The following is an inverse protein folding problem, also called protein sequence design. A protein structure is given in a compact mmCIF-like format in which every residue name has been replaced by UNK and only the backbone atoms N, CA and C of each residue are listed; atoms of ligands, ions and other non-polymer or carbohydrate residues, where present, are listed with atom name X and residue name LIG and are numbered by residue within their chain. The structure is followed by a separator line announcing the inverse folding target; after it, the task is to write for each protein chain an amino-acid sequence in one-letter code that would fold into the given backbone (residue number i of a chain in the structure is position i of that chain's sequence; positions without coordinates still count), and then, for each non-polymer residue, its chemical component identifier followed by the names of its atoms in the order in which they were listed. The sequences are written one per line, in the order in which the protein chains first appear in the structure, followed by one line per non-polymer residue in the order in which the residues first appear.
data_IF_076614382539
#
_entry.id   IF_076614382539
#
_cell.length_a   1.000
_cell.length_b   1.000
_cell.length_c   1.000
_cell.angle_alpha   90.00
_cell.angle_beta   90.00
_cell.angle_gamma   90.00
#
_symmetry.space_group_name_H-M   'P 1'
#
loop_
_entity.id
_entity.type
_entity.pdbx_description
1 polymer ?
#
# COMPACT_ATOMS: atom_id res chain seq x y z
N UNK A 1 8.51 31.80 39.22
CA UNK A 1 7.87 30.77 39.53
C UNK A 1 6.76 30.30 38.61
N UNK A 2 6.19 31.11 37.98
CA UNK A 2 4.80 31.68 37.24
C UNK A 2 5.00 30.27 35.83
N UNK A 3 6.26 30.51 35.12
CA UNK A 3 6.74 29.97 34.01
C UNK A 3 6.92 28.62 33.87
N UNK A 4 7.25 28.24 35.44
CA UNK A 4 7.49 26.85 35.27
C UNK A 4 6.47 26.02 35.70
N UNK A 5 5.13 26.53 36.46
CA UNK A 5 4.18 25.99 36.82
C UNK A 5 3.22 25.85 35.36
N UNK A 6 3.40 27.03 34.59
CA UNK A 6 2.60 27.01 33.02
C UNK A 6 3.10 25.47 32.26
N UNK A 7 4.54 25.10 32.19
CA UNK A 7 5.34 24.45 31.28
C UNK A 7 4.86 23.52 32.01
N UNK A 8 4.98 22.97 33.27
CA UNK A 8 4.39 21.76 34.04
C UNK A 8 3.06 21.06 33.42
N UNK A 9 1.76 22.16 34.11
CA UNK A 9 0.74 21.80 33.37
C UNK A 9 0.73 21.75 31.62
N UNK A 10 1.60 22.25 30.69
CA UNK A 10 0.93 22.11 29.90
C UNK A 10 2.09 20.63 29.33
N UNK A 11 3.01 20.43 29.99
CA UNK A 11 3.38 18.88 30.41
C UNK A 11 2.72 17.47 29.97
N UNK A 12 1.58 17.73 31.25
CA UNK A 12 0.68 17.37 32.27
C UNK A 12 -0.28 17.23 31.07
N UNK A 13 -0.68 18.40 30.21
CA UNK A 13 -1.90 17.92 29.51
C UNK A 13 -1.32 16.97 28.77
N UNK A 14 -0.26 17.83 27.67
CA UNK A 14 0.05 16.66 26.88
C UNK A 14 0.58 14.82 27.03
N UNK A 15 0.91 14.38 28.49
CA UNK A 15 0.71 13.07 28.66
C UNK A 15 -0.48 12.70 29.07
N UNK A 16 -1.65 13.09 29.28
CA UNK A 16 -2.95 12.92 29.53
C UNK A 16 -4.12 12.80 28.27
N UNK A 17 -3.45 14.07 27.64
CA UNK A 17 -4.30 13.65 26.41
C UNK A 17 -4.11 12.72 25.52
N UNK A 18 -2.17 12.54 25.46
CA UNK A 18 -2.21 11.12 24.55
C UNK A 18 -2.19 11.72 23.13
N UNK A 19 -1.31 10.49 22.28
CA UNK A 19 -0.93 11.13 21.14
C UNK A 19 -2.19 10.52 20.10
N UNK A 20 -2.39 11.62 19.01
CA UNK A 20 -3.43 11.17 18.24
C UNK A 20 -3.28 9.82 17.70
N UNK A 21 -4.49 8.93 17.76
CA UNK A 21 -4.33 7.55 17.23
C UNK A 21 -4.06 7.77 15.84
N UNK A 22 -4.23 6.86 14.56
CA UNK A 22 -4.15 6.83 13.42
C UNK A 22 -5.46 7.37 12.82
N UNK A 23 -6.67 6.65 13.46
CA UNK A 23 -8.26 7.04 13.07
C UNK A 23 -8.69 8.42 13.35
N UNK A 24 -7.96 9.23 14.34
CA UNK A 24 -8.51 10.09 14.91
C UNK A 24 -7.12 11.42 14.22
N UNK A 25 -5.81 11.11 13.07
CA UNK A 25 -5.50 11.91 12.32
C UNK A 25 -6.02 11.67 10.82
N UNK A 26 -6.18 10.47 10.50
CA UNK A 26 -6.94 10.10 9.48
C UNK A 26 -8.66 11.44 9.49
N UNK A 27 -8.79 11.22 10.28
CA UNK A 27 -9.86 12.50 10.17
C UNK A 27 -10.24 13.53 9.96
N UNK A 28 -8.47 14.13 10.20
CA UNK A 28 -8.15 15.66 9.88
C UNK A 28 -7.37 15.93 8.24
N UNK A 29 -7.50 14.50 7.53
CA UNK A 29 -6.79 14.73 6.12
C UNK A 29 -7.74 13.81 5.41
N UNK A 30 -9.29 13.78 5.60
CA UNK A 30 -10.57 13.29 5.22
C UNK A 30 -10.85 14.17 4.23
N UNK A 31 -11.01 15.09 4.47
CA UNK A 31 -11.65 16.40 3.17
C UNK A 31 -10.85 16.01 2.27
N UNK A 32 -9.37 16.13 2.28
CA UNK A 32 -8.59 16.58 1.44
C UNK A 32 -7.79 15.29 1.15
N UNK A 33 -7.94 14.16 1.06
CA UNK A 33 -7.41 12.66 0.47
C UNK A 33 -8.38 11.95 0.27
N UNK A 34 -9.61 11.76 1.07
CA UNK A 34 -10.81 11.20 0.74
C UNK A 34 -11.26 11.27 -1.18
N UNK A 35 -11.44 12.54 -1.48
CA UNK A 35 -11.48 12.93 -3.52
C UNK A 35 -10.31 12.10 -3.96
N UNK A 36 -9.02 11.49 -3.47
CA UNK A 36 -8.36 10.81 -4.12
C UNK A 36 -8.51 9.27 -4.14
N UNK A 37 -9.10 8.96 -3.58
CA UNK A 37 -9.87 7.52 -3.81
C UNK A 37 -10.73 7.36 -4.52
N UNK A 38 -11.59 8.84 -4.06
CA UNK A 38 -13.30 8.71 -5.26
C UNK A 38 -12.73 8.58 -6.86
N UNK A 39 -11.67 9.67 -6.40
CA UNK A 39 -11.11 10.03 -8.23
C UNK A 39 -10.34 8.88 -8.80
N UNK A 40 -9.59 7.85 -8.48
CA UNK A 40 -9.11 6.12 -8.35
C UNK A 40 -7.89 7.03 -8.81
N UNK A 41 -7.31 8.02 -7.87
CA UNK A 41 -5.66 8.65 -8.21
C UNK A 41 -4.65 8.14 -7.83
N UNK A 42 -4.77 7.44 -6.52
CA UNK A 42 -4.07 6.52 -5.58
C UNK A 42 -4.70 4.75 -6.23
N UNK A 43 -5.14 4.48 -6.78
CA UNK A 43 -5.49 2.74 -7.16
C UNK A 43 -4.51 2.59 -8.18
N UNK A 44 -3.29 2.14 -8.43
CA UNK A 44 -2.50 1.75 -9.65
C UNK A 44 -3.10 0.69 -10.32
N UNK A 45 -3.00 0.50 -11.12
CA UNK A 45 -3.55 -0.54 -12.17
C UNK A 45 -2.91 -1.71 -12.08
N UNK A 46 -2.34 -3.07 -12.80
CA UNK A 46 -2.02 -3.78 -12.23
C UNK A 46 -0.55 -4.00 -13.50
N UNK A 47 -0.75 -3.26 -14.65
CA UNK A 47 0.22 -3.14 -15.96
C UNK A 47 0.88 -1.71 -14.76
N UNK A 48 1.06 -1.07 -14.37
CA UNK A 48 1.45 0.08 -13.69
C UNK A 48 2.27 -0.41 -12.75
N UNK A 49 1.89 -1.28 -11.65
CA UNK A 49 2.59 -1.89 -11.20
C UNK A 49 3.81 -2.54 -11.16
N UNK A 50 3.20 -3.46 -12.50
CA UNK A 50 4.21 -4.58 -12.57
C UNK A 50 4.96 -3.68 -13.76
N UNK A 51 5.08 -2.69 -14.44
CA UNK A 51 5.84 -1.65 -15.07
C UNK A 51 6.99 -0.82 -14.37
N UNK A 52 6.80 -0.57 -12.59
CA UNK A 52 7.34 0.34 -11.82
C UNK A 52 8.26 -1.00 -11.03
N UNK A 53 7.76 -2.41 -10.72
CA UNK A 53 8.69 -3.17 -10.91
C UNK A 53 9.92 -3.60 -11.55
N UNK A 54 9.83 -3.40 -12.25
CA UNK A 54 10.84 -3.51 -13.33
C UNK A 54 12.14 -2.36 -13.55
N UNK A 55 11.12 -0.98 -12.88
CA UNK A 55 12.38 -0.11 -13.35
C UNK A 55 12.90 0.36 -11.82
N UNK A 56 14.48 0.03 -12.73
CA UNK A 56 15.32 0.26 -11.42
C UNK A 56 15.94 1.80 -10.64
N UNK A 57 15.56 2.38 -11.06
CA UNK A 57 15.41 3.78 -10.84
C UNK A 57 14.38 3.67 -9.52
N UNK A 58 12.91 2.95 -9.33
CA UNK A 58 12.46 2.95 -8.27
C UNK A 58 12.09 1.78 -7.21
N UNK A 59 11.92 2.19 -5.90
CA UNK A 59 12.12 1.19 -4.87
C UNK A 59 10.60 0.77 -4.30
N UNK A 60 9.99 -0.06 -5.30
CA UNK A 60 8.70 -0.45 -4.76
C UNK A 60 8.49 -1.67 -3.64
N UNK A 61 7.72 -1.32 -2.62
CA UNK A 61 7.49 -1.82 -1.14
C UNK A 61 6.26 -2.42 -1.29
N UNK A 62 5.58 -3.76 -1.63
CA UNK A 62 4.53 -4.21 -1.73
C UNK A 62 3.77 -4.46 -0.51
N UNK A 63 2.62 -4.19 0.06
CA UNK A 63 1.93 -4.61 1.93
C UNK A 63 1.02 -5.22 1.45
N UNK A 64 0.97 -6.77 1.23
CA UNK A 64 -0.07 -7.72 1.27
C UNK A 64 -0.33 -7.72 2.80
N UNK A 65 -1.79 -7.03 2.87
CA UNK A 65 -3.27 -6.93 4.30
C UNK A 65 -3.53 -8.16 4.13
N UNK A 66 -4.08 -8.79 3.27
CA UNK A 66 -4.17 -10.02 3.55
C UNK A 66 -3.97 -11.04 5.11
N UNK A 67 -4.89 -11.90 5.31
CA UNK A 67 -4.59 -12.84 6.35
C UNK A 67 -3.55 -13.73 5.68
N UNK A 68 -2.74 -14.28 6.45
CA UNK A 68 -1.25 -15.11 6.33
C UNK A 68 -1.99 -16.39 5.30
N UNK A 69 -2.75 -16.90 5.81
CA UNK A 69 -3.18 -18.11 5.31
C UNK A 69 -3.73 -18.13 3.51
N UNK A 70 -4.15 -16.51 2.98
CA UNK A 70 -4.64 -16.00 2.09
C UNK A 70 -3.03 -15.82 1.23
N UNK A 71 -2.22 -15.14 1.70
CA UNK A 71 -0.97 -14.70 1.52
C UNK A 71 -0.22 -16.01 0.83
N UNK A 72 -0.47 -17.10 1.52
CA UNK A 72 0.55 -18.50 1.72
C UNK A 72 -0.19 -19.28 0.57
N UNK A 73 -1.52 -19.22 0.25
CA UNK A 73 -2.01 -19.58 -0.81
C UNK A 73 -1.65 -18.75 -2.12
N UNK A 74 -1.42 -17.89 -2.52
CA UNK A 74 -0.98 -16.99 -3.63
C UNK A 74 -0.13 -15.65 -2.91
N UNK A 75 0.66 -15.10 -3.54
CA UNK A 75 1.09 -13.78 -3.24
C UNK A 75 2.36 -13.18 -4.40
N UNK A 76 2.15 -12.14 -4.62
CA UNK A 76 3.24 -11.24 -5.67
C UNK A 76 4.60 -11.53 -4.85
N UNK A 77 5.85 -12.10 -5.95
CA UNK A 77 6.96 -11.92 -5.56
C UNK A 77 7.33 -10.84 -4.74
N UNK A 78 7.89 -10.83 -3.71
CA UNK A 78 8.88 -10.19 -2.88
C UNK A 78 7.92 -8.76 -2.20
N UNK A 79 6.03 -9.17 -1.94
CA UNK A 79 5.28 -8.89 -0.78
C UNK A 79 5.89 -9.14 0.55
N UNK A 80 5.24 -8.01 0.94
CA UNK A 80 5.65 -8.41 2.73
C UNK A 80 4.19 -8.85 3.06
N UNK A 81 3.76 -9.14 4.17
CA UNK A 81 2.41 -10.03 4.30
C UNK A 81 2.97 -9.08 5.77
N UNK A 82 2.11 -8.07 5.85
CA UNK A 82 1.25 -7.26 7.20
C UNK A 82 0.30 -7.43 7.29
N UNK A 83 -0.62 -7.99 8.32
CA UNK A 83 -2.05 -7.85 8.22
C UNK A 83 -2.07 -6.18 8.81
N UNK A 84 -3.59 -5.59 8.65
CA UNK A 84 -4.09 -4.85 8.48
C UNK A 84 -3.70 -4.18 9.99
N UNK A 85 -4.11 -5.04 10.95
CA UNK A 85 -4.23 -4.96 12.31
C UNK A 85 -2.87 -4.92 13.09
N UNK A 86 -1.27 -5.36 11.91
CA UNK A 86 -0.17 -4.92 12.45
C UNK A 86 0.45 -3.94 11.89
N UNK A 87 -0.03 -3.30 10.82
CA UNK A 87 0.09 -2.37 10.03
C UNK A 87 0.78 -0.93 10.28
N UNK A 88 -0.37 -0.72 11.77
CA UNK A 88 -0.13 0.61 12.86
C UNK A 88 1.68 -0.09 13.43
N UNK A 89 2.09 -1.25 14.02
CA UNK A 89 3.00 -1.29 14.33
C UNK A 89 4.35 -1.28 13.75
N UNK A 90 4.20 -1.59 12.50
CA UNK A 90 4.86 -1.50 11.47
C UNK A 90 5.65 0.04 10.66
N UNK A 91 4.57 0.74 11.08
CA UNK A 91 4.92 2.16 10.78
C UNK A 91 6.27 2.74 11.28
N UNK A 92 6.96 2.55 11.96
CA UNK A 92 8.50 2.83 12.39
C UNK A 92 9.46 2.37 11.42
N UNK A 93 9.07 0.91 11.08
CA UNK A 93 9.86 0.27 10.12
C UNK A 93 9.84 0.79 8.65
N UNK A 94 8.58 0.81 8.24
CA UNK A 94 7.94 1.45 7.23
C UNK A 94 8.85 2.80 7.31
N UNK A 95 8.60 3.96 7.71
CA UNK A 95 9.03 4.96 7.60
C UNK A 95 10.87 5.12 7.71
N UNK A 96 11.31 3.73 7.69
CA UNK A 96 12.93 3.44 7.91
C UNK A 96 13.48 2.78 6.75
N UNK A 97 12.54 1.85 5.80
CA UNK A 97 12.81 1.65 4.63
C UNK A 97 12.58 3.39 3.39
N UNK A 98 11.75 4.13 3.83
CA UNK A 98 11.79 5.59 2.65
C UNK A 98 12.70 5.87 2.46
N UNK A 99 13.00 5.93 1.22
CA UNK A 99 13.83 6.73 0.38
C UNK A 99 13.38 8.26 -1.14
N UNK A 100 13.93 8.65 -1.37
CA UNK A 100 13.11 9.82 -2.56
C UNK A 100 12.52 8.97 -3.18
N UNK A 101 13.20 7.53 -3.73
CA UNK A 101 12.52 7.19 -4.81
C UNK A 101 11.59 5.82 -4.24
N UNK A 102 11.04 5.55 -2.94
CA UNK A 102 10.43 4.62 -2.69
C UNK A 102 8.47 4.40 -2.23
N UNK A 103 8.26 3.62 -3.62
CA UNK A 103 6.76 3.63 -3.62
C UNK A 103 6.40 2.52 -3.00
N UNK A 104 5.15 3.07 -1.73
CA UNK A 104 4.22 1.64 -1.10
C UNK A 104 3.11 1.60 -1.84
N UNK A 105 2.48 -0.12 -1.71
CA UNK A 105 1.70 -0.08 -2.87
C UNK A 105 1.21 -0.84 -1.67
N UNK A 106 -0.17 -0.71 -1.47
CA UNK A 106 -0.70 -1.74 -0.42
C UNK A 106 -1.60 -2.60 -1.24
N UNK A 107 -2.06 -3.82 -0.89
CA UNK A 107 -2.83 -4.63 -1.84
C UNK A 107 -3.90 -5.84 -0.64
N UNK A 108 -5.26 -6.56 -0.99
CA UNK A 108 -5.86 -7.15 -0.35
C UNK A 108 -6.44 -8.07 -1.54
N UNK A 109 -7.50 -8.58 -1.65
CA UNK A 109 -8.06 -9.35 -2.12
C UNK A 109 -8.41 -8.23 -3.47
N UNK A 110 -9.10 -7.80 -3.02
CA UNK A 110 -10.31 -6.54 -4.05
C UNK A 110 -9.27 -5.34 -3.49
N UNK A 111 -10.39 -4.14 -2.99
CA UNK A 111 -9.57 -3.16 -2.63
C UNK A 111 -9.73 -3.12 -1.20
N UNK A 112 -11.03 -3.12 -0.44
CA UNK A 112 -11.12 -2.96 1.04
C UNK A 112 -10.34 -2.66 1.76
N UNK A 113 -9.54 -3.59 1.84
CA UNK A 113 -8.47 -3.70 3.12
C UNK A 113 -7.32 -2.85 2.60
N UNK A 114 -7.40 -2.99 1.84
CA UNK A 114 -5.81 -2.09 0.75
C UNK A 114 -6.09 -0.75 1.16
N UNK A 115 -7.26 -0.65 0.60
CA UNK A 115 -8.31 0.95 1.58
C UNK A 115 -7.94 1.42 2.88
N UNK A 116 -8.38 1.04 3.59
CA UNK A 116 -7.90 0.85 4.85
C UNK A 116 -6.67 1.05 5.38
N UNK A 117 -5.73 0.30 4.77
CA UNK A 117 -4.02 0.29 4.79
C UNK A 117 -3.58 1.90 3.69
N UNK A 118 -4.17 1.97 2.85
CA UNK A 118 -3.62 3.35 2.31
C UNK A 118 -4.14 4.35 2.95
N UNK A 119 -5.32 4.89 3.59
CA UNK A 119 -5.39 5.33 4.82
C UNK A 119 -4.73 5.68 6.16
N UNK A 120 -4.50 4.55 6.54
CA UNK A 120 -3.45 4.40 7.63
C UNK A 120 -2.27 5.16 7.19
N UNK A 121 -1.30 4.46 6.29
CA UNK A 121 0.08 4.88 5.68
C UNK A 121 -0.39 6.15 5.36
N UNK A 122 -1.14 6.89 4.86
CA UNK A 122 -1.51 8.43 4.60
C UNK A 122 -1.71 9.38 6.07
N UNK A 123 -2.04 8.44 6.83
CA UNK A 123 -2.18 9.39 8.32
C UNK A 123 -1.62 9.67 9.17
N UNK A 124 -0.14 8.89 8.81
CA UNK A 124 1.03 8.06 9.07
C UNK A 124 2.14 9.15 8.63
N UNK A 125 1.88 9.91 7.61
CA UNK A 125 1.94 10.29 6.14
C UNK A 125 3.52 9.63 5.73
N UNK A 126 3.54 8.48 5.34
CA UNK A 126 4.08 7.63 4.46
C UNK A 126 3.94 8.21 3.11
N UNK A 127 4.79 9.04 2.59
CA UNK A 127 4.98 9.25 1.16
C UNK A 127 4.47 7.94 0.01
N UNK A 128 4.49 8.56 -1.33
CA UNK A 128 4.03 7.94 -2.47
C UNK A 128 3.51 6.61 -1.95
N UNK A 129 2.09 6.68 -0.99
CA UNK A 129 1.56 5.23 -0.66
C UNK A 129 0.32 5.35 -1.93
N UNK A 130 0.15 4.13 -2.63
CA UNK A 130 -0.94 3.56 -3.42
C UNK A 130 -1.46 2.30 -3.26
N UNK A 131 -2.64 1.73 -3.42
CA UNK A 131 -3.32 0.37 -3.83
C UNK A 131 -3.20 0.23 -5.28
N UNK A 132 -2.90 -1.36 -4.64
CA UNK A 132 -3.29 -2.12 -5.98
C UNK A 132 -5.04 -2.09 -6.26
N UNK A 133 -5.25 -1.81 -7.50
CA UNK A 133 -6.00 -1.81 -8.13
C UNK A 133 -6.75 -3.26 -8.33
N UNK A 134 -7.84 -2.95 -8.20
CA UNK A 134 -8.88 -4.69 -8.27
C UNK A 134 -7.66 -5.78 -7.67
N UNK A 135 -7.05 -5.23 -6.74
CA UNK A 135 -6.14 -6.02 -5.31
C UNK A 135 -5.44 -7.35 -6.39
N UNK A 136 -5.30 -8.34 -5.27
CA UNK A 136 -4.71 -9.58 -5.76
C UNK A 136 -5.75 -10.30 -6.89
N UNK A 137 -7.00 -10.12 -6.95
CA UNK A 137 -8.03 -10.66 -7.97
C UNK A 137 -7.84 -10.11 -9.01
N UNK A 138 -7.99 -8.57 -9.29
CA UNK A 138 -7.66 -7.97 -10.73
C UNK A 138 -6.12 -8.00 -11.46
N UNK A 139 -5.15 -8.55 -10.30
CA UNK A 139 -3.81 -9.59 -10.87
C UNK A 139 -3.96 -10.26 -11.05
N UNK A 140 -4.36 -11.47 -10.75
CA UNK A 140 -4.70 -12.99 -11.04
C UNK A 140 -6.00 -12.29 -12.37
N UNK A 141 -6.98 -11.91 -12.70
CA UNK A 141 -7.10 -11.80 -14.10
C UNK A 141 -6.22 -11.33 -15.13
N UNK A 142 -5.74 -10.47 -14.78
CA UNK A 142 -4.79 -9.70 -15.50
C UNK A 142 -3.95 -11.04 -16.29
N UNK A 143 -3.03 -11.28 -15.42
CA UNK A 143 -1.83 -12.22 -15.69
C UNK A 143 -1.66 -13.47 -15.65
N UNK A 144 -3.40 -14.12 -14.67
CA UNK A 144 -3.45 -15.67 -15.02
C UNK A 144 -4.33 -15.99 -15.59
N UNK A 145 -4.98 -15.23 -16.60
CA UNK A 145 -6.21 -15.72 -17.24
C UNK A 145 -5.93 -17.13 -18.66
N UNK A 146 -4.29 -16.66 -18.96
CA UNK A 146 -3.79 -17.06 -19.72
C UNK A 146 -3.31 -18.14 -19.93
N UNK A 147 -3.26 -18.85 -18.58
CA UNK A 147 -2.01 -19.99 -18.28
C UNK A 147 -3.10 -21.22 -18.41
N UNK A 148 -3.53 -21.85 -18.91
CA UNK A 148 -4.10 -23.01 -18.81
C UNK A 148 -3.41 -24.14 -18.19
N UNK A 149 -2.42 -24.18 -17.87
CA UNK A 149 -1.79 -24.78 -16.67
C UNK A 149 -1.56 -24.60 -15.34
N UNK A 150 -2.41 -23.69 -14.83
CA UNK A 150 -2.47 -23.64 -13.77
C UNK A 150 -4.16 -23.92 -13.51
N UNK A 151 -4.50 -24.83 -12.73
CA UNK A 151 -6.04 -25.47 -12.26
C UNK A 151 -6.20 -24.57 -11.05
N UNK A 152 -6.32 -23.28 -11.59
CA UNK A 152 -7.13 -21.66 -10.92
C UNK A 152 -8.26 -22.06 -10.98
N UNK A 153 -9.55 -22.31 -10.14
CA UNK A 153 -10.88 -22.17 -10.69
C UNK A 153 -11.35 -21.03 -9.82
N UNK A 154 -12.09 -20.12 -10.72
CA UNK A 154 -13.47 -18.56 -10.44
C UNK A 154 -14.03 -19.13 -9.19
N UNK A 155 -14.22 -18.68 -8.51
CA UNK A 155 -15.01 -18.93 -7.02
C UNK A 155 -15.76 -17.60 -7.07
N UNK A 156 -17.63 -17.85 -6.49
CA UNK A 156 -18.31 -17.05 -6.08
C UNK A 156 -17.88 -16.53 -4.51
N UNK A 157 -17.15 -15.03 -4.37
CA UNK A 157 -16.39 -15.05 -3.41
C UNK A 157 -17.33 -13.89 -2.45
N UNK A 158 -17.37 -13.53 -1.23
CA UNK A 158 -18.10 -12.16 -0.76
C UNK A 158 -16.74 -11.23 -1.04
N UNK A 159 -17.41 -9.81 -0.73
CA UNK A 159 -15.73 -8.76 -0.69
C UNK A 159 -14.64 -9.06 0.05
N UNK A 160 -13.68 -8.62 -0.70
CA UNK A 160 -12.17 -8.91 -0.33
C UNK A 160 -12.12 -10.08 0.30
N UNK A 161 -12.26 -11.16 -0.66
CA UNK A 161 -12.12 -12.70 -0.45
C UNK A 161 -11.35 -12.94 -1.89
N UNK A 162 -10.62 -14.08 -1.96
CA UNK A 162 -9.53 -14.59 -2.92
C UNK A 162 -11.02 -15.00 -3.99
N UNK A 163 -11.13 -14.37 -5.13
CA UNK A 163 -11.90 -14.89 -6.28
C UNK A 163 -11.44 -16.08 -6.99
N UNK A 164 -10.59 -17.17 -6.44
CA UNK A 164 -9.95 -18.02 -7.26
C UNK A 164 -9.61 -19.13 -5.93
N UNK A 165 -9.83 -20.15 -6.38
CA UNK A 165 -9.68 -21.58 -5.78
C UNK A 165 -8.25 -21.96 -6.37
N UNK A 166 -7.30 -22.26 -5.46
CA UNK A 166 -6.35 -23.24 -6.25
C UNK A 166 -5.62 -24.70 -5.23
N UNK A 167 -5.80 -25.64 -6.29
CA UNK A 167 -5.17 -26.76 -5.94
C UNK A 167 -4.71 -26.86 -4.81
N UNK A 168 -3.37 -26.16 -4.84
CA UNK A 168 -2.69 -26.01 -3.85
C UNK A 168 -1.90 -24.62 -2.80
N UNK A 169 -1.54 -24.62 -1.95
CA UNK A 169 -0.77 -23.36 -1.83
C UNK A 169 0.13 -23.13 -2.66
N UNK A 170 0.29 -21.62 -3.55
CA UNK A 170 1.57 -21.32 -4.57
C UNK A 170 2.74 -20.82 -4.21
N UNK A 171 2.27 -19.80 -2.93
CA UNK A 171 3.10 -18.81 -2.71
C UNK A 171 2.99 -17.94 -3.41
N UNK A 172 4.05 -17.74 -4.10
CA UNK A 172 4.93 -16.99 -4.76
C UNK A 172 5.70 -17.80 -5.90
N UNK A 173 5.38 -19.05 -5.77
CA UNK A 173 6.04 -20.30 -6.93
C UNK A 173 5.50 -19.77 -8.38
N UNK A 174 4.32 -19.40 -8.49
CA UNK A 174 3.17 -19.45 -9.94
C UNK A 174 3.46 -18.43 -10.52
N UNK A 175 4.03 -18.64 -11.71
CA UNK A 175 3.99 -17.44 -13.29
C UNK A 175 3.69 -16.25 -12.90
N UNK A 176 1.91 -16.19 -12.33
CA UNK A 176 1.46 -15.02 -12.18
C UNK A 176 2.23 -13.78 -11.08
N UNK A 177 2.64 -14.76 -9.77
CA UNK A 177 3.56 -13.71 -9.17
C UNK A 177 4.60 -13.07 -9.38
N UNK A 178 5.38 -13.09 -10.79
CA UNK A 178 6.24 -12.66 -11.15
C UNK A 178 6.32 -12.62 -12.26
N UNK A 179 5.37 -11.80 -13.39
CA UNK A 179 4.88 -12.07 -15.30
C UNK A 179 6.36 -11.52 -15.37
N UNK A 180 6.27 -11.82 -16.50
CA UNK A 180 7.45 -11.46 -17.91
C UNK A 180 7.15 -10.22 -18.73
N UNK A 181 7.34 -8.86 -17.94
CA UNK A 181 7.11 -7.45 -18.54
C UNK A 181 7.22 -7.36 -19.90
N UNK A 182 8.20 -8.34 -20.53
CA UNK A 182 8.74 -8.38 -22.25
C UNK A 182 7.89 -9.10 -22.88
N UNK A 183 6.80 -10.10 -22.24
CA UNK A 183 5.67 -10.87 -22.72
C UNK A 183 4.56 -10.33 -22.50
N UNK A 184 4.13 -9.29 -22.09
CA UNK A 184 3.02 -8.87 -21.38
C UNK A 184 2.61 -7.42 -22.46
N UNK A 185 1.37 -7.27 -22.84
CA UNK A 185 1.20 -6.17 -23.90
C UNK A 185 0.34 -5.36 -22.80
N UNK A 186 1.34 -4.14 -21.97
CA UNK A 186 0.58 -3.68 -20.91
C UNK A 186 0.16 -2.11 -21.68
N UNK A 187 -1.57 -1.77 -20.95
CA UNK A 187 -2.27 -0.52 -21.21
C UNK A 187 -2.45 -0.26 -19.69
N UNK A 188 -2.06 0.90 -19.91
CA UNK A 188 -2.12 1.30 -18.27
C UNK A 188 -2.24 2.96 -18.27
N UNK A 189 -3.12 3.82 -17.48
CA UNK A 189 -2.74 5.41 -17.08
C UNK A 189 -1.86 5.83 -16.10
N UNK A 190 -0.66 5.98 -16.05
CA UNK A 190 0.25 6.68 -14.91
C UNK A 190 -0.31 6.81 -14.10
N UNK A 191 -0.22 6.51 -12.72
CA UNK A 191 -0.71 7.33 -11.28
C UNK A 191 0.37 7.68 -10.38
N UNK A 192 1.56 6.69 -10.66
CA UNK A 192 2.83 7.08 -9.58
C UNK A 192 3.38 8.64 -9.82
N UNK A 193 3.34 9.61 -9.07
CA UNK A 193 4.01 10.67 -9.16
C UNK A 193 5.26 10.51 -7.87
N UNK A 194 6.19 10.56 -8.00
CA UNK A 194 7.34 10.88 -6.44
C UNK A 194 7.25 12.05 -5.72
N UNK A 195 6.59 12.16 -4.94
CA UNK A 195 6.56 13.37 -4.15
C UNK A 195 8.11 13.78 -3.52
N UNK A 196 8.98 14.64 -4.22
CA UNK A 196 10.29 14.90 -3.99
C UNK A 196 9.97 16.00 -2.77
N UNK A 197 11.06 15.53 -1.60
CA UNK A 197 11.18 16.13 -0.87
C UNK A 197 11.32 18.00 -0.72
N UNK A 198 11.07 19.02 -0.57
CA UNK A 198 10.92 19.82 -0.94
C UNK A 198 12.54 20.60 -0.14
N UNK A 199 13.56 20.69 -0.82
CA UNK A 199 14.60 21.46 -0.90
C UNK A 199 14.10 22.65 0.14
N UNK A 200 14.73 22.52 1.35
CA UNK A 200 14.70 23.60 2.45
C UNK A 200 16.04 24.57 2.19
N UNK A 201 16.56 24.53 1.37
CA UNK A 201 17.71 25.29 0.72
C UNK A 201 17.77 26.44 -0.20
N UNK A 202 16.32 27.51 0.19
CA UNK A 202 16.60 28.42 -0.37
C UNK A 202 16.46 29.58 0.50
N UNK A 203 17.30 29.36 1.71
CA UNK A 203 18.11 30.29 2.36
C UNK A 203 18.06 31.73 1.29
N UNK A 204 17.79 32.41 0.79
CA UNK A 204 18.63 33.78 0.08
C UNK A 204 19.56 34.50 0.35
N UNK A 205 20.47 34.66 0.07
CA UNK A 205 21.42 35.87 0.28
C UNK A 205 20.89 36.68 -0.85
N UNK A 206 20.61 37.76 -0.08
CA UNK A 206 20.15 39.60 -0.39
C UNK A 206 20.57 40.20 0.75
#
# INVERSE_FOLDING_TARGET
YVGAAGLVAVAVAVLVIGQPDTAQKWTWLEATKAPLLAERKVQIEPGELLTNLADDRLRVVMLDVRPEHEYNLFHLRGAQNVSLTELAAMIPEIHAQQAVNTVFVAMSNDEDAATEAWKMLTAEKVPNSYLLEGGINGWLATFAAADETLAMTPVDAPADALGYAFPAALGDRYFAAFPNIHETELEFTPKIELQMPRDKSGGGCG
#
